data_IF_038613828028
#
_entry.id   IF_038613828028
#
_cell.length_a   1.000
_cell.length_b   1.000
_cell.length_c   1.000
_cell.angle_alpha   90.00
_cell.angle_beta   90.00
_cell.angle_gamma   90.00
#
_symmetry.space_group_name_H-M   'P 1'
#
loop_
_entity.id
_entity.type
_entity.pdbx_description
1 polymer ?
#
# COMPACT_ATOMS: atom_id res chain seq x y z
N UNK A 1 32.60 7.03 14.67
CA UNK A 1 31.69 6.33 14.09
C UNK A 1 30.89 6.46 13.13
N UNK A 2 30.52 6.55 12.21
CA UNK A 2 29.39 6.98 11.31
C UNK A 2 27.92 6.99 11.84
N UNK A 3 27.04 8.33 12.07
CA UNK A 3 25.64 8.63 12.51
C UNK A 3 24.74 6.83 12.28
N UNK A 4 24.87 6.87 10.71
CA UNK A 4 24.32 5.96 9.99
C UNK A 4 24.70 4.40 11.21
N UNK A 5 25.76 3.86 11.73
CA UNK A 5 26.04 2.58 12.28
C UNK A 5 25.09 2.97 14.00
N UNK A 6 25.36 4.26 14.31
CA UNK A 6 24.96 4.47 15.70
C UNK A 6 23.67 3.82 15.63
N UNK A 7 22.92 4.88 14.70
CA UNK A 7 21.24 4.94 14.14
C UNK A 7 20.85 3.16 14.13
N UNK A 8 21.92 2.09 13.46
CA UNK A 8 22.14 0.80 13.39
C UNK A 8 22.05 -0.07 14.28
N UNK A 9 22.38 0.19 15.64
CA UNK A 9 22.82 -0.26 16.75
C UNK A 9 21.60 0.68 17.93
N UNK A 10 20.96 1.17 17.73
CA UNK A 10 19.69 1.61 18.16
C UNK A 10 18.72 0.84 17.76
N UNK A 11 18.30 0.63 16.66
CA UNK A 11 17.71 -0.24 15.93
C UNK A 11 17.64 -1.69 16.49
N UNK A 12 19.04 -2.37 16.92
CA UNK A 12 19.25 -3.55 16.99
C UNK A 12 19.00 -3.72 18.71
N UNK A 13 18.67 -2.09 19.88
CA UNK A 13 18.79 -2.74 20.86
C UNK A 13 17.13 -3.36 21.45
N UNK A 14 16.62 -4.20 22.02
CA UNK A 14 15.28 -4.81 22.36
C UNK A 14 14.36 -4.01 23.66
N UNK A 15 13.52 -3.58 23.71
CA UNK A 15 12.77 -2.97 24.79
C UNK A 15 12.62 -3.80 25.77
N UNK A 16 13.39 -3.82 26.70
CA UNK A 16 13.30 -4.60 28.10
C UNK A 16 14.32 -5.73 28.29
N UNK A 17 15.40 -5.94 27.05
CA UNK A 17 16.45 -6.85 26.83
C UNK A 17 17.96 -6.23 27.66
N UNK A 18 18.90 -6.67 28.11
CA UNK A 18 20.08 -6.35 28.38
C UNK A 18 20.80 -6.63 26.83
N UNK A 19 20.56 -6.03 25.88
CA UNK A 19 21.28 -6.22 24.46
C UNK A 19 21.58 -4.82 24.58
N UNK A 20 21.61 -3.76 25.04
CA UNK A 20 22.75 -2.82 25.29
C UNK A 20 24.22 -2.95 26.39
N UNK A 21 23.84 -4.35 26.82
CA UNK A 21 24.93 -4.36 27.75
C UNK A 21 26.30 -5.18 27.37
N UNK A 22 25.77 -6.16 25.68
CA UNK A 22 27.03 -6.54 25.29
C UNK A 22 28.08 -5.75 24.77
N UNK A 23 28.89 -6.45 24.63
CA UNK A 23 30.50 -5.99 24.41
C UNK A 23 30.19 -4.83 23.23
N UNK A 24 29.97 -5.09 21.91
CA UNK A 24 29.82 -4.55 20.79
C UNK A 24 28.38 -3.28 20.64
N UNK A 25 28.22 -3.03 22.10
CA UNK A 25 26.93 -1.91 22.20
C UNK A 25 27.84 -0.92 22.73
N UNK A 26 29.08 -1.16 23.21
CA UNK A 26 30.24 -0.78 24.35
C UNK A 26 30.04 1.20 23.64
N UNK A 27 30.46 1.18 22.32
CA UNK A 27 30.50 2.50 21.71
C UNK A 27 29.35 3.14 21.50
N UNK A 28 28.28 2.84 21.61
CA UNK A 28 26.87 3.16 21.62
C UNK A 28 26.39 3.87 23.22
N UNK A 29 26.91 2.58 23.84
CA UNK A 29 27.09 3.17 25.75
C UNK A 29 27.45 4.77 25.59
N UNK A 30 28.63 4.95 25.79
CA UNK A 30 29.50 5.86 25.54
C UNK A 30 29.07 7.18 24.31
N UNK A 31 28.72 6.95 23.37
CA UNK A 31 28.39 7.80 22.84
C UNK A 31 26.68 8.41 23.76
N UNK A 32 25.79 7.62 23.74
CA UNK A 32 24.53 7.82 24.56
C UNK A 32 24.85 8.46 26.05
N UNK A 33 25.85 8.41 26.82
CA UNK A 33 26.39 9.34 27.77
C UNK A 33 26.44 10.70 27.64
N UNK A 34 27.28 11.16 26.46
CA UNK A 34 27.75 11.82 25.92
C UNK A 34 26.81 12.63 25.35
N UNK A 35 25.94 12.54 24.56
CA UNK A 35 24.60 13.22 23.84
C UNK A 35 23.53 12.85 24.04
N UNK A 36 23.01 14.09 24.56
CA UNK A 36 21.45 14.17 25.32
C UNK A 36 20.25 13.56 23.87
N UNK A 37 20.67 14.23 22.73
CA UNK A 37 19.81 14.01 21.40
C UNK A 37 20.06 12.70 21.14
N UNK A 38 20.61 11.95 21.18
CA UNK A 38 20.92 10.75 20.59
C UNK A 38 20.54 9.29 21.60
N UNK A 39 20.28 10.12 23.29
CA UNK A 39 19.47 9.42 24.14
C UNK A 39 17.82 9.66 23.81
N UNK A 40 17.62 10.74 23.12
CA UNK A 40 15.91 10.98 22.93
C UNK A 40 15.68 10.24 22.23
N UNK A 41 16.50 10.14 20.58
CA UNK A 41 16.29 8.99 20.10
C UNK A 41 16.06 7.35 19.60
N UNK A 42 16.82 6.93 20.98
CA UNK A 42 16.88 5.64 21.57
C UNK A 42 15.86 5.82 22.58
N UNK A 43 15.63 6.53 23.55
CA UNK A 43 14.19 6.13 24.12
C UNK A 43 13.27 6.29 23.36
N UNK A 44 12.85 7.39 22.23
CA UNK A 44 11.78 7.46 21.26
C UNK A 44 11.85 5.80 20.15
N UNK A 45 12.60 5.33 20.26
CA UNK A 45 12.63 3.96 19.05
C UNK A 45 12.25 2.92 20.35
N UNK A 46 12.48 2.96 21.68
CA UNK A 46 12.51 1.63 22.53
C UNK A 46 10.67 2.12 22.68
N UNK A 47 10.13 3.15 22.85
CA UNK A 47 8.62 3.36 22.97
C UNK A 47 7.90 2.86 22.14
N UNK A 48 8.76 2.93 20.71
CA UNK A 48 7.79 2.44 19.65
C UNK A 48 7.73 0.91 19.54
N UNK A 49 8.78 0.43 19.82
CA UNK A 49 8.88 -0.80 19.49
C UNK A 49 8.26 -1.74 21.13
N UNK A 50 7.82 -1.00 22.03
CA UNK A 50 7.34 -1.36 22.56
C UNK A 50 5.68 -1.12 22.73
N UNK A 51 5.37 -0.72 22.13
CA UNK A 51 4.44 -0.47 21.34
C UNK A 51 3.58 -1.13 20.43
N UNK A 52 4.86 -1.41 19.38
CA UNK A 52 4.86 -2.28 18.57
C UNK A 52 3.95 -3.72 19.44
N UNK A 53 5.33 -3.82 20.02
CA UNK A 53 5.07 -5.59 21.01
C UNK A 53 3.74 -6.00 22.02
N UNK A 54 3.57 -4.57 22.37
CA UNK A 54 2.12 -4.56 22.81
C UNK A 54 0.86 -4.58 22.22
N UNK A 55 0.81 -4.41 21.20
CA UNK A 55 -0.18 -4.67 19.57
C UNK A 55 -0.38 -5.85 19.54
N UNK A 56 0.88 -6.62 19.08
CA UNK A 56 0.78 -7.88 19.11
C UNK A 56 0.60 -9.06 19.68
N UNK A 57 0.82 -8.43 20.77
CA UNK A 57 0.36 -8.96 22.38
C UNK A 57 -1.42 -9.32 22.14
N UNK A 58 -1.51 -8.21 21.56
CA UNK A 58 -3.39 -8.55 22.22
C UNK A 58 -3.65 -8.99 20.87
N UNK A 59 -3.27 -9.26 19.78
CA UNK A 59 -3.95 -9.85 18.42
C UNK A 59 -3.89 -11.36 18.76
N UNK A 60 -5.57 -11.62 18.90
CA UNK A 60 -6.03 -13.36 19.19
C UNK A 60 -5.64 -14.26 18.19
N UNK A 61 -4.84 -15.29 18.08
CA UNK A 61 -4.86 -15.84 17.36
C UNK A 61 -6.04 -17.14 16.62
N UNK A 62 -6.06 -16.88 15.75
CA UNK A 62 -7.32 -17.63 14.45
C UNK A 62 -7.13 -19.03 15.54
N UNK A 63 -8.75 -19.66 16.22
CA UNK A 63 -8.72 -20.77 16.19
C UNK A 63 -8.37 -21.92 15.54
N UNK A 64 -7.51 -22.91 15.74
CA UNK A 64 -6.65 -23.80 14.68
C UNK A 64 -5.52 -23.49 14.08
N UNK A 65 -5.15 -22.31 14.24
CA UNK A 65 -3.87 -22.10 13.89
C UNK A 65 -2.81 -22.99 14.22
N UNK A 66 -2.63 -23.28 15.28
CA UNK A 66 -1.33 -23.82 15.50
C UNK A 66 -1.77 -25.52 14.77
N UNK A 67 -2.64 -25.99 15.15
CA UNK A 67 -2.88 -27.61 13.77
C UNK A 67 -3.06 -27.46 12.25
N UNK A 68 -2.82 -26.28 11.52
CA UNK A 68 -2.44 -26.25 10.38
C UNK A 68 -1.31 -25.72 10.64
N UNK A 69 -0.25 -25.18 11.07
CA UNK A 69 0.95 -25.41 11.29
C UNK A 69 1.62 -26.76 11.61
N UNK A 70 1.20 -27.16 12.51
CA UNK A 70 1.94 -28.43 12.59
C UNK A 70 1.56 -29.54 11.63
N UNK A 71 0.52 -29.67 11.13
CA UNK A 71 -0.09 -30.72 9.82
C UNK A 71 1.09 -30.32 8.82
N UNK A 72 1.14 -28.67 8.30
CA UNK A 72 2.23 -27.94 7.19
C UNK A 72 3.52 -29.33 7.56
N UNK A 73 4.14 -28.78 9.17
CA UNK A 73 5.48 -29.22 9.33
C UNK A 73 5.37 -30.83 8.87
N UNK A 74 4.31 -31.46 9.62
CA UNK A 74 3.86 -33.33 9.26
C UNK A 74 4.24 -33.33 7.29
N UNK A 75 3.21 -32.41 6.66
CA UNK A 75 3.14 -32.63 5.63
C UNK A 75 4.71 -32.27 4.67
N UNK A 76 5.78 -31.47 5.12
CA UNK A 76 6.70 -31.29 4.59
C UNK A 76 7.79 -32.33 5.12
N UNK A 77 7.50 -33.13 6.00
CA UNK A 77 8.64 -33.86 6.70
C UNK A 77 8.29 -35.19 6.31
N UNK A 78 6.87 -35.52 5.85
CA UNK A 78 6.23 -36.84 5.31
C UNK A 78 7.14 -37.31 3.52
N UNK A 79 7.01 -35.78 2.74
CA UNK A 79 7.13 -36.37 1.49
C UNK A 79 8.76 -36.29 0.79
N UNK A 80 9.34 -36.31 2.16
CA UNK A 80 11.38 -36.83 2.29
C UNK A 80 11.81 -36.28 0.92
N UNK A 81 10.89 -35.35 0.44
CA UNK A 81 11.50 -34.28 -1.07
C UNK A 81 11.41 -32.87 -0.03
N UNK A 82 12.05 -33.08 0.52
CA UNK A 82 12.27 -31.31 0.86
C UNK A 82 13.24 -31.11 -0.95
N UNK A 83 12.68 -31.47 -1.71
CA UNK A 83 12.84 -30.34 -2.70
C UNK A 83 12.82 -29.01 -2.24
N UNK A 84 14.27 -28.63 -2.19
CA UNK A 84 14.52 -26.98 -1.92
C UNK A 84 13.35 -26.35 -1.90
N UNK A 85 12.72 -25.63 -1.05
CA UNK A 85 11.51 -24.48 -0.86
C UNK A 85 13.05 -23.67 -1.43
N UNK A 86 13.26 -23.42 -3.44
CA UNK A 86 14.14 -22.52 -4.39
C UNK A 86 13.06 -21.34 -4.09
N UNK A 87 12.78 -20.13 -3.44
CA UNK A 87 11.86 -19.34 -3.44
C UNK A 87 12.06 -18.96 -5.04
N UNK A 88 11.08 -19.15 -6.24
CA UNK A 88 11.07 -18.55 -7.33
C UNK A 88 11.60 -16.95 -7.18
N UNK A 89 12.69 -16.86 -6.97
CA UNK A 89 13.60 -15.61 -6.97
C UNK A 89 13.65 -15.52 -8.71
N UNK A 90 13.45 -15.19 -9.79
CA UNK A 90 14.01 -14.45 -10.85
C UNK A 90 14.92 -14.26 -10.78
N UNK A 91 15.98 -14.78 -11.57
CA UNK A 91 17.63 -14.07 -10.94
C UNK A 91 17.43 -12.82 -11.96
N UNK A 92 18.09 -11.76 -10.95
CA UNK A 92 18.78 -10.94 -11.07
C UNK A 92 20.12 -11.05 -11.88
N UNK A 93 20.36 -11.04 -12.98
CA UNK A 93 21.62 -11.27 -13.64
C UNK A 93 22.22 -10.17 -12.40
N UNK A 94 22.83 -10.51 -11.44
CA UNK A 94 24.37 -9.49 -11.24
C UNK A 94 25.43 -10.52 -11.52
N UNK A 95 25.86 -9.24 -12.66
CA UNK A 95 27.50 -10.33 -13.70
C UNK A 95 27.95 -10.18 -12.52
N UNK A 96 29.17 -11.15 -12.68
CA UNK A 96 30.87 -11.68 -12.04
C UNK A 96 31.50 -11.48 -11.40
N UNK A 97 32.05 -12.66 -10.53
CA UNK A 97 33.64 -12.86 -10.36
C UNK A 97 33.68 -13.11 -9.10
N UNK A 98 34.56 -14.35 -8.43
CA UNK A 98 35.29 -14.42 -7.24
C UNK A 98 34.62 -14.29 -5.99
N UNK A 99 34.78 -14.83 -5.19
CA UNK A 99 35.37 -16.22 -4.93
C UNK A 99 34.67 -17.70 -4.40
N UNK A 100 35.28 -18.59 -4.47
CA UNK A 100 34.68 -20.00 -3.51
C UNK A 100 35.86 -19.82 -1.89
N UNK A 101 34.97 -19.91 -1.25
CA UNK A 101 35.19 -20.45 0.20
C UNK A 101 34.59 -19.58 1.69
N UNK A 102 33.91 -20.61 2.07
CA UNK A 102 33.49 -20.72 3.35
C UNK A 102 31.54 -20.99 3.66
N UNK A 103 31.91 -22.50 3.51
CA UNK A 103 30.62 -23.24 3.95
C UNK A 103 31.02 -24.02 4.80
N UNK A 104 31.03 -23.82 5.92
CA UNK A 104 30.90 -25.13 7.57
C UNK A 104 30.49 -24.15 8.73
N UNK A 105 28.85 -23.43 8.54
CA UNK A 105 28.56 -22.65 10.19
C UNK A 105 26.82 -22.16 10.31
N UNK A 106 26.30 -22.72 9.01
CA UNK A 106 25.05 -22.23 8.88
C UNK A 106 24.03 -23.41 8.67
N UNK A 107 24.03 -23.77 9.27
CA UNK A 107 22.80 -25.19 9.25
C UNK A 107 21.71 -25.08 10.51
N UNK A 108 21.72 -23.95 11.08
CA UNK A 108 20.40 -24.08 12.41
C UNK A 108 19.69 -22.41 12.45
N UNK A 109 20.74 -21.26 11.31
CA UNK A 109 19.86 -20.27 10.99
C UNK A 109 18.77 -20.50 10.05
N UNK A 110 18.77 -21.26 8.90
CA UNK A 110 18.24 -21.41 7.51
C UNK A 110 16.71 -21.53 7.91
N UNK A 111 15.69 -22.78 9.09
CA UNK A 111 14.28 -22.23 9.21
C UNK A 111 13.77 -21.42 9.99
N UNK A 112 13.95 -20.05 10.41
CA UNK A 112 13.61 -18.96 11.07
C UNK A 112 13.73 -17.92 9.63
N UNK A 113 14.86 -17.69 8.69
CA UNK A 113 14.47 -17.10 7.83
C UNK A 113 13.40 -17.34 6.40
N UNK A 114 13.08 -18.88 6.45
CA UNK A 114 12.32 -19.30 5.37
C UNK A 114 10.62 -18.80 5.98
N UNK A 115 10.59 -19.01 7.37
CA UNK A 115 9.12 -18.86 7.79
C UNK A 115 8.85 -17.30 8.30
N UNK A 116 10.16 -16.37 7.86
CA UNK A 116 9.74 -14.62 7.78
C UNK A 116 9.40 -14.49 6.79
N UNK A 117 10.41 -15.05 5.37
CA UNK A 117 9.64 -14.65 4.33
C UNK A 117 8.44 -15.45 3.82
N UNK A 118 7.98 -16.49 4.22
CA UNK A 118 6.34 -16.50 4.16
C UNK A 118 5.56 -15.99 4.14
N UNK A 119 5.74 -15.18 5.86
CA UNK A 119 4.90 -14.57 6.41
C UNK A 119 4.74 -13.16 5.70
N UNK A 120 5.80 -12.68 5.02
CA UNK A 120 5.96 -11.23 4.15
C UNK A 120 5.09 -12.02 2.47
N UNK A 121 5.11 -13.21 2.59
CA UNK A 121 4.32 -13.82 0.92
C UNK A 121 2.93 -14.26 1.14
N UNK A 122 2.39 -14.29 2.17
CA UNK A 122 1.45 -14.80 2.62
C UNK A 122 0.66 -13.73 2.29
N UNK A 123 -0.50 -13.87 1.42
CA UNK A 123 -1.22 -12.52 0.79
C UNK A 123 -1.93 -11.94 1.93
N UNK A 124 -1.62 -10.95 1.97
CA UNK A 124 -1.85 -9.59 3.23
C UNK A 124 -3.45 -9.75 2.72
N UNK A 125 -4.06 -10.06 4.15
CA UNK A 125 -6.09 -10.17 3.87
C UNK A 125 -5.98 -9.04 3.66
N UNK A 126 -6.87 -8.91 2.31
CA UNK A 126 -7.59 -8.17 1.70
C UNK A 126 -8.09 -7.11 2.41
N UNK A 127 -7.19 -5.83 2.67
CA UNK A 127 -8.15 -5.21 3.62
C UNK A 127 -8.68 -3.78 2.70
N UNK A 128 -9.86 -3.87 3.32
CA UNK A 128 -10.62 -2.60 2.77
C UNK A 128 -9.75 -1.40 3.06
N UNK A 129 -9.35 -0.92 1.28
CA UNK A 129 -8.49 -0.01 1.86
C UNK A 129 -9.52 1.41 2.75
N UNK A 130 -9.14 2.29 3.98
CA UNK A 130 -9.28 3.13 4.50
C UNK A 130 -9.36 4.37 3.60
N UNK A 131 -10.73 4.89 4.29
CA UNK A 131 -11.01 6.37 3.10
C UNK A 131 -9.80 7.07 3.21
N UNK A 132 -9.36 7.45 3.94
CA UNK A 132 -7.76 7.87 4.06
C UNK A 132 -6.80 7.19 3.22
N UNK A 133 -6.74 5.98 3.09
CA UNK A 133 -5.83 5.40 2.16
C UNK A 133 -6.70 5.44 0.41
N UNK A 134 -7.61 5.67 0.02
CA UNK A 134 -8.31 5.91 -0.57
C UNK A 134 -8.24 7.31 -1.21
N UNK A 135 -8.42 8.00 -0.63
CA UNK A 135 -8.32 10.20 -0.63
C UNK A 135 -6.52 10.21 -0.84
N UNK A 136 -5.61 9.64 0.04
CA UNK A 136 -4.16 9.98 -0.18
C UNK A 136 -4.04 9.06 -2.23
N UNK A 137 -4.40 8.20 -2.44
CA UNK A 137 -3.90 7.17 -3.77
C UNK A 137 -4.56 7.81 -4.86
N UNK A 138 -5.78 9.17 -4.69
CA UNK A 138 -6.12 9.63 -5.76
C UNK A 138 -5.57 11.48 -5.32
N UNK A 139 -5.06 11.62 -4.77
CA UNK A 139 -3.85 12.77 -4.12
C UNK A 139 -2.82 12.58 -5.18
N UNK A 140 -2.01 11.54 -5.01
CA UNK A 140 -0.66 10.93 -5.38
C UNK A 140 -0.97 10.41 -6.90
N UNK A 141 -2.35 10.28 -7.61
CA UNK A 141 -2.27 10.16 -9.07
C UNK A 141 -2.85 11.64 -8.78
N UNK A 142 -3.57 12.80 -9.08
CA UNK A 142 -3.76 14.01 -9.05
C UNK A 142 -2.42 15.03 -9.32
N UNK A 143 -1.27 14.41 -8.61
CA UNK A 143 0.10 14.35 -8.57
C UNK A 143 0.88 14.58 -9.78
N UNK A 144 0.07 13.39 -10.81
CA UNK A 144 0.97 12.73 -11.78
C UNK A 144 0.54 13.24 -12.74
N UNK A 145 -0.85 14.09 -12.94
CA UNK A 145 -1.42 14.92 -13.95
C UNK A 145 -0.76 16.03 -14.87
N UNK A 146 -1.00 16.37 -16.11
CA UNK A 146 0.16 16.72 -16.22
C UNK A 146 -0.66 17.65 -17.66
N UNK A 147 -1.04 19.09 -17.61
CA UNK A 147 -1.64 20.02 -18.26
C UNK A 147 -1.73 19.79 -19.80
N UNK A 148 -0.08 19.21 -20.36
CA UNK A 148 0.08 19.20 -21.44
C UNK A 148 -0.06 17.23 -22.33
N UNK A 149 -0.73 16.81 -21.61
CA UNK A 149 -0.70 15.14 -21.71
C UNK A 149 -2.13 14.70 -22.04
N UNK A 150 -3.24 15.89 -21.38
CA UNK A 150 -4.42 16.02 -22.01
C UNK A 150 -5.31 15.11 -23.16
N UNK A 151 -5.67 14.54 -23.24
CA UNK A 151 -6.35 13.96 -24.55
C UNK A 151 -7.25 14.09 -24.76
N UNK A 152 -8.28 14.31 -26.39
CA UNK A 152 -9.56 14.06 -25.96
C UNK A 152 -10.31 13.01 -26.10
N UNK A 153 -11.67 12.72 -25.41
CA UNK A 153 -12.48 11.08 -24.98
C UNK A 153 -12.42 10.92 -25.89
N UNK A 154 -12.99 11.46 -27.57
CA UNK A 154 -13.15 10.96 -28.56
C UNK A 154 -12.49 9.55 -29.32
N UNK A 155 -10.67 9.92 -28.90
CA UNK A 155 -9.72 8.29 -29.15
C UNK A 155 -8.92 8.03 -27.67
N UNK A 156 -10.12 7.80 -26.99
CA UNK A 156 -10.14 7.69 -25.42
C UNK A 156 -9.85 5.83 -25.25
N UNK A 157 -9.31 5.55 -24.28
CA UNK A 157 -9.35 4.10 -24.02
C UNK A 157 -10.63 3.47 -23.24
N UNK A 158 -11.91 3.96 -24.29
CA UNK A 158 -13.40 3.52 -23.39
C UNK A 158 -13.28 2.27 -23.87
N UNK A 159 -13.17 1.62 -24.76
CA UNK A 159 -13.67 -0.14 -24.88
C UNK A 159 -12.63 -0.78 -23.74
N UNK A 160 -11.57 -0.54 -23.54
CA UNK A 160 -10.64 -1.13 -21.80
C UNK A 160 -10.95 -0.55 -20.75
N UNK A 161 -11.07 0.70 -20.66
CA UNK A 161 -11.58 1.57 -19.26
C UNK A 161 -12.84 2.28 -19.88
N UNK A 162 -13.98 1.33 -19.48
CA UNK A 162 -15.21 2.26 -20.03
C UNK A 162 -15.83 3.03 -18.71
N UNK A 163 -16.45 4.33 -19.07
CA UNK A 163 -17.23 5.23 -18.08
C UNK A 163 -18.36 3.87 -17.40
N UNK A 164 -18.13 4.92 -16.31
CA UNK A 164 -19.42 4.17 -15.19
C UNK A 164 -20.78 4.19 -15.67
N UNK A 165 -21.74 3.25 -16.14
CA UNK A 165 -22.68 3.00 -17.23
C UNK A 165 -23.61 4.63 -17.28
N UNK A 166 -23.54 5.10 -15.92
CA UNK A 166 -24.54 6.01 -16.17
C UNK A 166 -23.55 7.40 -16.20
N UNK A 167 -22.23 7.59 -16.42
CA UNK A 167 -21.93 8.73 -16.22
C UNK A 167 -21.01 8.78 -17.65
N UNK A 168 -22.33 9.57 -18.91
CA UNK A 168 -21.71 9.98 -19.82
C UNK A 168 -20.80 11.07 -20.55
N UNK A 169 -19.38 10.76 -21.21
CA UNK A 169 -18.81 11.54 -21.36
C UNK A 169 -18.61 12.06 -22.74
N UNK A 170 -18.61 13.79 -22.97
CA UNK A 170 -18.81 14.34 -24.28
C UNK A 170 -18.14 14.08 -25.21
N UNK A 171 -17.93 14.49 -26.48
CA UNK A 171 -16.96 15.00 -27.14
C UNK A 171 -15.90 15.61 -26.65
N UNK A 172 -15.83 16.94 -25.64
CA UNK A 172 -15.38 17.93 -25.34
C UNK A 172 -14.54 17.83 -24.33
N UNK A 173 -15.00 16.67 -23.41
CA UNK A 173 -14.20 15.89 -21.96
C UNK A 173 -13.25 15.60 -22.41
N UNK A 174 -11.82 15.35 -21.60
CA UNK A 174 -10.55 14.86 -21.85
C UNK A 174 -10.66 13.47 -20.74
N UNK A 175 -8.90 13.01 -21.11
CA UNK A 175 -8.57 11.91 -21.01
C UNK A 175 -7.31 12.15 -20.57
N UNK A 176 -6.29 10.92 -19.63
CA UNK A 176 -4.99 10.93 -19.39
C UNK A 176 -4.98 9.62 -18.96
N UNK A 177 -3.20 8.84 -19.08
CA UNK A 177 -2.99 8.09 -18.55
C UNK A 177 -2.42 8.88 -17.16
N UNK A 178 -2.48 8.03 -16.54
CA UNK A 178 -1.98 8.44 -15.00
C UNK A 178 -0.33 7.02 -14.86
N UNK A 179 -0.77 5.69 -15.09
CA UNK A 179 0.22 4.37 -15.61
C UNK A 179 -0.06 4.12 -16.85
N UNK A 180 0.64 3.58 -17.22
CA UNK A 180 0.62 3.02 -18.63
C UNK A 180 -0.34 1.81 -18.63
N UNK A 181 -1.26 2.09 -19.06
CA UNK A 181 -2.52 0.84 -19.27
C UNK A 181 -2.98 0.34 -17.89
N UNK A 182 -2.94 1.27 -16.47
CA UNK A 182 -3.16 0.78 -15.57
C UNK A 182 -4.37 1.68 -14.98
N UNK A 183 -4.17 2.98 -15.03
CA UNK A 183 -5.06 3.93 -14.32
C UNK A 183 -5.28 4.74 -15.63
N UNK A 184 -6.32 5.35 -15.75
CA UNK A 184 -6.92 6.63 -16.56
C UNK A 184 -7.58 7.25 -15.62
N UNK A 185 -7.19 8.78 -16.47
CA UNK A 185 -8.47 10.29 -15.47
C UNK A 185 -9.20 10.44 -16.43
N UNK A 186 -10.22 10.72 -16.62
CA UNK A 186 -11.31 11.15 -17.25
C UNK A 186 -11.36 12.73 -16.42
N UNK A 187 -11.15 13.94 -17.15
CA UNK A 187 -11.36 14.75 -16.58
C UNK A 187 -12.40 15.54 -17.86
N UNK A 188 -13.92 16.16 -16.84
CA UNK A 188 -15.22 16.28 -17.84
C UNK A 188 -15.90 17.65 -17.01
N UNK A 189 -16.52 18.03 -17.03
CA UNK A 189 -17.15 19.39 -16.20
C UNK A 189 -18.26 19.23 -16.27
N UNK A 190 -19.42 19.75 -15.14
CA UNK A 190 -20.64 19.98 -14.78
C UNK A 190 -21.01 21.16 -14.79
N UNK A 191 -21.52 21.43 -15.51
CA UNK A 191 -22.13 22.98 -15.84
C UNK A 191 -23.64 23.23 -14.99
N UNK A 192 -23.28 23.96 -13.62
CA UNK A 192 -24.14 24.19 -12.57
C UNK A 192 -24.29 25.42 -12.62
N UNK A 193 -25.41 26.24 -13.16
CA UNK A 193 -25.84 27.52 -12.88
C UNK A 193 -24.76 28.51 -12.94
N UNK A 194 -23.91 28.59 -14.00
CA UNK A 194 -22.95 29.59 -14.29
C UNK A 194 -21.47 29.17 -14.38
N UNK A 195 -21.10 27.80 -13.38
CA UNK A 195 -20.18 27.73 -12.90
C UNK A 195 -19.92 26.54 -13.34
N UNK A 196 -18.55 26.21 -14.05
CA UNK A 196 -18.23 25.35 -14.58
C UNK A 196 -16.75 24.13 -13.54
N UNK A 197 -17.37 23.21 -13.46
CA UNK A 197 -17.17 22.32 -12.06
C UNK A 197 -16.11 21.66 -12.52
N UNK A 198 -15.42 21.29 -12.18
CA UNK A 198 -14.14 19.80 -12.58
C UNK A 198 -14.24 18.76 -11.66
N UNK A 199 -14.49 17.56 -11.83
CA UNK A 199 -14.81 16.54 -11.82
C UNK A 199 -13.79 15.46 -12.75
N UNK A 200 -13.28 14.70 -12.23
CA UNK A 200 -11.81 13.87 -11.93
C UNK A 200 -12.44 12.39 -12.05
N UNK A 201 -12.31 11.41 -12.86
CA UNK A 201 -12.67 10.08 -13.16
C UNK A 201 -11.73 9.21 -12.87
N UNK A 202 -11.21 8.41 -11.98
CA UNK A 202 -9.96 7.69 -12.52
C UNK A 202 -10.38 6.14 -12.57
N UNK A 203 -10.47 5.66 -13.34
CA UNK A 203 -10.94 4.04 -13.37
C UNK A 203 -9.39 3.32 -13.39
N UNK A 204 -9.81 1.90 -12.78
CA UNK A 204 -7.99 0.71 -12.74
C UNK A 204 -8.66 -0.22 -13.25
N UNK A 205 -8.32 -1.37 -14.05
CA UNK A 205 -8.38 -2.74 -13.67
C UNK A 205 -8.71 -3.08 -12.26
N UNK A 206 -9.90 -3.71 -11.89
CA UNK A 206 -10.03 -4.12 -10.25
C UNK A 206 -8.82 -5.75 -10.39
N UNK A 207 -8.31 -5.85 -9.20
CA UNK A 207 -7.76 -7.13 -8.58
C UNK A 207 -8.82 -8.52 -7.63
N UNK A 208 -8.27 -9.03 -8.05
CA UNK A 208 -8.89 -10.37 -7.01
C UNK A 208 -8.83 -9.50 -5.71
N UNK A 209 -7.46 -8.76 -4.99
CA UNK A 209 -8.04 -8.29 -3.69
C UNK A 209 -8.64 -6.94 -3.70
N UNK A 210 -9.08 -6.70 -4.47
CA UNK A 210 -9.84 -5.40 -4.66
C UNK A 210 -11.23 -5.50 -3.89
N UNK A 211 -11.13 -5.26 -2.49
CA UNK A 211 -12.67 -4.61 -1.92
C UNK A 211 -13.38 -3.44 -1.88
N UNK A 212 -14.19 -3.20 -2.71
CA UNK A 212 -14.73 -1.78 -3.15
C UNK A 212 -16.61 -2.36 -2.75
N UNK A 213 -16.99 -1.44 -2.36
CA UNK A 213 -18.48 -1.50 -2.32
C UNK A 213 -19.18 -1.56 -3.94
N UNK A 214 -19.92 -1.73 -3.92
CA UNK A 214 -21.05 -2.17 -5.38
C UNK A 214 -21.24 -0.26 -6.20
N UNK A 215 -21.46 0.61 -5.24
CA UNK A 215 -21.88 1.79 -5.28
C UNK A 215 -21.21 2.63 -4.96
N UNK A 216 -21.04 3.98 -5.38
CA UNK A 216 -20.34 5.08 -5.03
C UNK A 216 -20.53 5.45 -3.48
N UNK A 217 -19.39 5.13 -2.42
CA UNK A 217 -19.65 5.80 -1.16
C UNK A 217 -20.22 6.98 -1.10
N UNK A 218 -20.53 7.71 -0.08
CA UNK A 218 -20.98 9.10 0.37
C UNK A 218 -19.76 9.99 0.00
N UNK A 219 -18.75 9.65 -0.14
CA UNK A 219 -17.47 10.30 -0.62
C UNK A 219 -16.70 11.14 0.65
N UNK A 220 -15.38 11.24 0.76
CA UNK A 220 -14.79 11.11 1.55
C UNK A 220 -13.23 12.86 1.52
N UNK A 221 -13.58 13.95 2.34
CA UNK A 221 -12.92 14.80 2.21
C UNK A 221 -11.43 14.55 2.21
N UNK A 222 -10.69 14.93 0.99
CA UNK A 222 -8.80 14.94 0.73
C UNK A 222 -8.44 15.97 1.21
N UNK A 223 -7.28 15.49 1.92
CA UNK A 223 -6.66 16.77 2.60
C UNK A 223 -6.21 18.01 1.69
N UNK A 224 -6.09 16.96 0.17
CA UNK A 224 -5.62 18.35 -0.88
C UNK A 224 -6.71 19.32 -1.47
N UNK A 225 -7.91 18.96 -0.97
CA UNK A 225 -9.27 20.20 -1.40
C UNK A 225 -10.40 18.79 -2.32
N UNK A 226 -10.27 17.83 -1.94
CA UNK A 226 -10.62 16.83 -3.01
C UNK A 226 -12.07 15.93 -2.36
N UNK A 227 -13.39 15.97 -2.77
CA UNK A 227 -14.36 14.58 -2.03
C UNK A 227 -14.18 13.93 -3.18
N UNK A 228 -14.29 12.55 -2.65
CA UNK A 228 -13.57 11.46 -2.84
C UNK A 228 -14.38 10.13 -2.58
N UNK A 229 -14.79 9.30 -3.52
CA UNK A 229 -15.67 8.23 -3.12
C UNK A 229 -14.81 7.13 -4.21
N UNK A 230 -14.75 6.11 -4.03
CA UNK A 230 -14.33 4.74 -4.70
C UNK A 230 -15.50 3.32 -4.62
N UNK A 231 -15.68 2.76 -5.64
CA UNK A 231 -16.69 1.62 -5.53
C UNK A 231 -15.82 0.90 -7.05
N UNK A 232 -16.82 -0.57 -7.24
CA UNK A 232 -16.01 -1.47 -7.72
C UNK A 232 -17.30 -1.74 -8.89
N UNK A 233 -17.10 -1.77 -10.20
CA UNK A 233 -18.15 -2.14 -11.09
C UNK A 233 -17.52 -2.97 -12.35
N UNK A 234 -18.06 -3.78 -13.21
CA UNK A 234 -17.57 -4.56 -14.66
C UNK A 234 -16.05 -4.22 -14.82
N UNK A 235 -15.83 -5.56 -13.31
CA UNK A 235 -14.10 -5.65 -13.24
C UNK A 235 -13.16 -4.07 -13.07
N UNK A 236 -13.71 -3.37 -12.98
CA UNK A 236 -13.02 -1.65 -12.90
C UNK A 236 -13.00 -1.04 -10.94
N UNK A 237 -12.33 -0.43 -10.65
CA UNK A 237 -12.48 0.48 -9.31
C UNK A 237 -12.24 1.63 -9.93
N UNK A 238 -13.62 2.30 -10.24
CA UNK A 238 -13.70 3.72 -10.34
C UNK A 238 -13.22 4.64 -9.01
N UNK A 239 -12.68 5.97 -8.95
CA UNK A 239 -12.60 6.92 -8.04
C UNK A 239 -12.99 8.39 -8.50
N UNK A 240 -14.33 8.62 -7.97
CA UNK A 240 -14.82 9.78 -8.50
C UNK A 240 -14.45 11.14 -7.36
N UNK A 241 -13.36 12.30 -8.10
CA UNK A 241 -13.17 13.02 -7.15
C UNK A 241 -13.77 14.54 -7.51
N UNK A 242 -14.62 15.17 -6.70
CA UNK A 242 -14.81 16.51 -6.92
C UNK A 242 -14.14 17.74 -6.42
N UNK A 243 -13.90 18.48 -6.28
CA UNK A 243 -12.67 19.39 -5.76
C UNK A 243 -13.71 20.00 -4.99
N UNK A 244 -13.27 20.09 -3.69
CA UNK A 244 -13.70 20.06 -2.37
C UNK A 244 -13.69 21.61 -2.52
N UNK A 245 -15.01 22.75 -2.83
CA UNK A 245 -15.35 23.91 -2.64
C UNK A 245 -16.53 23.60 -1.73
N UNK A 246 -17.37 24.70 -1.52
CA UNK A 246 -18.31 24.84 -0.45
C UNK A 246 -19.40 23.91 -0.63
N UNK A 247 -19.64 23.79 -1.88
CA UNK A 247 -21.32 22.72 -1.95
C UNK A 247 -20.40 21.02 -2.55
N UNK A 248 -19.03 21.09 -2.95
CA UNK A 248 -18.72 19.74 -2.96
C UNK A 248 -19.46 18.32 -3.17
N UNK A 249 -19.48 18.18 -1.44
CA UNK A 249 -20.32 17.08 -1.33
C UNK A 249 -21.52 16.92 -1.52
N UNK A 250 -22.44 17.93 -1.90
CA UNK A 250 -23.55 18.51 -2.36
C UNK A 250 -23.76 17.95 -4.30
N UNK A 251 -22.93 18.45 -4.66
CA UNK A 251 -22.17 18.11 -5.92
C UNK A 251 -22.10 16.52 -6.27
N UNK A 252 -21.20 16.36 -5.34
CA UNK A 252 -20.71 14.36 -5.48
C UNK A 252 -21.91 13.80 -5.21
N UNK A 253 -22.91 14.58 -4.19
CA UNK A 253 -23.98 13.57 -3.37
C UNK A 253 -25.19 13.47 -5.31
N UNK A 254 -25.32 14.60 -5.62
CA UNK A 254 -25.71 14.77 -7.07
C UNK A 254 -25.45 14.24 -8.09
N UNK A 255 -24.36 14.03 -8.46
CA UNK A 255 -23.87 13.38 -9.24
C UNK A 255 -23.91 12.06 -9.17
N UNK A 256 -23.90 11.45 -8.14
CA UNK A 256 -23.96 9.65 -7.64
C UNK A 256 -25.58 9.44 -8.07
N UNK A 257 -26.47 10.38 -7.22
CA UNK A 257 -28.05 10.58 -7.32
C UNK A 257 -28.51 10.52 -8.40
N UNK A 258 -28.29 11.64 -9.40
CA UNK A 258 -28.68 11.68 -10.81
C UNK A 258 -28.50 10.62 -11.61
N UNK A 259 -27.58 9.57 -11.37
CA UNK A 259 -27.00 8.67 -12.05
C UNK A 259 -27.55 7.24 -11.47
N UNK A 260 -27.93 7.46 -10.54
CA UNK A 260 -28.68 5.57 -9.83
C UNK A 260 -30.07 5.93 -10.06
N UNK A 261 -31.20 6.75 -10.57
CA UNK A 261 -32.38 6.78 -10.87
C UNK A 261 -32.32 5.86 -12.18
N UNK A 262 -33.28 4.31 -12.20
CA UNK A 262 -33.22 3.86 -13.32
C UNK A 262 -34.21 4.80 -14.40
N UNK A 263 -33.88 5.01 -15.47
CA UNK A 263 -34.99 5.41 -16.70
C UNK A 263 -36.15 4.44 -17.07
#
# INVERSE_FOLDING_TARGET
MSSKRLHEMIDACRPGHSDIDEPEFKELVDELSQNPELRDIFTRSQEVDAAIRTTFQTVTLPPGLENRLLMLVEALEQDGDVAKFEPQTAPVEVSNRRSFAIVAAFAVMGTVAAAITWLIVLPKPASMLSDQAIAEQVDQWNTKLDEAGWQSVANGPTQDFPEWQHLKLRAEDRWQWISRQQVVCYDFAISQRSNREIVRLFVRKATSSDRFPASPSAGYPSPHGWHIGAWRANNRVYYLAVKAERDSRLLYSRIVKTQISPA
#
